data_IF_666385695591
#
_entry.id   IF_666385695591
#
_cell.length_a   1.000
_cell.length_b   1.000
_cell.length_c   1.000
_cell.angle_alpha   90.00
_cell.angle_beta   90.00
_cell.angle_gamma   90.00
#
_symmetry.space_group_name_H-M   'P 1'
#
loop_
_entity.id
_entity.type
_entity.pdbx_description
1 polymer ?
#
# COMPACT_ATOMS: atom_id res chain seq x y z
N UNK A 1 -21.33 17.70 -0.24
CA UNK A 1 -20.29 16.78 -0.11
C UNK A 1 -20.87 15.29 -0.90
N UNK A 2 -22.37 15.20 -0.52
CA UNK A 2 -22.66 13.78 -0.76
C UNK A 2 -22.90 13.07 -2.18
N UNK A 3 -22.54 14.56 -3.13
CA UNK A 3 -23.50 14.40 -4.55
C UNK A 3 -21.96 13.52 -5.28
N UNK A 4 -20.42 14.45 -4.37
CA UNK A 4 -19.14 14.15 -4.68
C UNK A 4 -18.97 12.16 -4.56
N UNK A 5 -19.34 11.81 -3.31
CA UNK A 5 -19.15 10.79 -3.24
C UNK A 5 -19.77 9.53 -3.98
N UNK A 6 -21.59 10.19 -3.98
CA UNK A 6 -21.65 9.11 -5.23
C UNK A 6 -21.41 9.29 -6.74
N UNK A 7 -20.88 9.98 -7.14
CA UNK A 7 -20.30 10.19 -8.47
C UNK A 7 -18.60 9.19 -8.73
N UNK A 8 -17.99 9.39 -7.22
CA UNK A 8 -16.83 8.47 -7.19
C UNK A 8 -17.10 6.89 -7.18
N UNK A 9 -18.28 6.56 -6.08
CA UNK A 9 -18.73 4.89 -6.06
C UNK A 9 -19.31 4.69 -7.65
N UNK A 10 -20.04 5.50 -8.54
CA UNK A 10 -20.48 4.95 -9.73
C UNK A 10 -19.55 5.13 -11.03
N UNK A 11 -18.59 5.72 -10.69
CA UNK A 11 -17.03 5.43 -11.14
C UNK A 11 -16.52 4.17 -11.13
N UNK A 12 -16.30 4.25 -9.84
CA UNK A 12 -15.92 3.03 -9.54
C UNK A 12 -16.82 1.62 -10.33
N UNK A 13 -17.22 1.84 -9.56
CA UNK A 13 -19.07 0.85 -10.32
C UNK A 13 -18.56 0.35 -11.77
N UNK A 14 -18.63 1.30 -12.36
CA UNK A 14 -18.26 1.20 -14.00
C UNK A 14 -17.22 0.63 -14.61
N UNK A 15 -15.86 1.28 -13.80
CA UNK A 15 -14.72 0.63 -14.06
C UNK A 15 -14.62 -0.82 -13.96
N UNK A 16 -15.51 -1.03 -12.75
CA UNK A 16 -14.84 -2.41 -12.21
C UNK A 16 -15.85 -3.27 -13.51
N UNK A 17 -16.85 -2.94 -13.79
CA UNK A 17 -17.82 -3.66 -15.27
C UNK A 17 -17.56 -3.85 -16.27
N UNK A 18 -16.80 -2.74 -16.44
CA UNK A 18 -15.82 -2.54 -18.09
C UNK A 18 -14.37 -3.35 -17.91
N UNK A 19 -14.42 -4.05 -16.98
CA UNK A 19 -13.00 -4.76 -16.68
C UNK A 19 -12.85 -5.87 -17.09
N UNK A 20 -12.15 -6.28 -17.79
CA UNK A 20 -12.21 -7.49 -18.59
C UNK A 20 -12.41 -8.95 -17.62
N UNK A 21 -13.33 -9.72 -16.90
CA UNK A 21 -13.44 -10.84 -16.64
C UNK A 21 -12.98 -11.89 -17.43
N UNK A 22 -11.70 -11.87 -17.34
CA UNK A 22 -11.33 -13.28 -18.47
C UNK A 22 -11.55 -14.09 -16.90
N UNK A 23 -12.70 -14.94 -17.08
CA UNK A 23 -13.25 -16.37 -16.96
C UNK A 23 -11.97 -17.56 -17.82
N UNK A 24 -10.95 -17.04 -17.04
CA UNK A 24 -9.91 -18.68 -17.54
C UNK A 24 -10.60 -19.49 -16.58
N UNK A 25 -10.65 -20.25 -17.12
CA UNK A 25 -11.44 -21.47 -16.18
C UNK A 25 -9.92 -22.17 -15.50
N UNK A 26 -9.94 -22.03 -14.18
CA UNK A 26 -8.85 -22.72 -13.02
C UNK A 26 -8.61 -23.79 -13.66
N UNK A 27 -7.74 -24.42 -14.28
CA UNK A 27 -7.39 -25.69 -15.03
C UNK A 27 -6.80 -26.06 -13.77
N UNK A 28 -7.57 -27.23 -13.54
CA UNK A 28 -7.20 -28.37 -12.52
C UNK A 28 -5.88 -29.32 -13.00
N UNK A 29 -5.24 -28.58 -12.65
CA UNK A 29 -3.79 -29.40 -12.99
C UNK A 29 -4.12 -31.35 -13.09
N UNK A 30 -4.04 -31.62 -14.34
CA UNK A 30 -4.05 -33.03 -14.12
C UNK A 30 -5.57 -33.54 -14.14
N UNK A 31 -6.53 -32.65 -14.37
CA UNK A 31 -8.04 -33.66 -14.67
C UNK A 31 -8.66 -34.31 -15.67
N UNK A 32 -7.68 -33.42 -16.52
CA UNK A 32 -7.63 -34.15 -17.51
C UNK A 32 -7.21 -35.53 -17.80
N UNK A 33 -6.41 -35.74 -16.93
CA UNK A 33 -5.82 -37.23 -16.93
C UNK A 33 -6.65 -38.24 -16.21
N UNK A 34 -7.75 -37.50 -15.52
CA UNK A 34 -8.29 -38.30 -14.46
C UNK A 34 -9.78 -38.48 -14.86
N UNK A 35 -10.22 -37.85 -16.01
CA UNK A 35 -11.35 -37.52 -16.90
C UNK A 35 -11.63 -38.85 -17.67
N UNK A 36 -10.09 -38.76 -18.70
CA UNK A 36 -10.30 -39.73 -19.82
C UNK A 36 -10.12 -41.15 -19.02
N UNK A 37 -9.92 -41.68 -17.82
CA UNK A 37 -10.13 -43.24 -17.03
C UNK A 37 -11.17 -43.52 -17.07
N UNK A 38 -11.41 -44.64 -17.81
CA UNK A 38 -12.69 -45.56 -17.57
C UNK A 38 -13.12 -46.59 -17.00
N UNK A 39 -12.12 -46.55 -16.03
CA UNK A 39 -11.78 -48.02 -15.06
C UNK A 39 -12.79 -47.36 -13.53
N UNK A 40 -14.01 -47.23 -12.89
CA UNK A 40 -14.16 -46.75 -11.82
C UNK A 40 -13.08 -46.19 -10.72
N UNK A 41 -12.02 -47.34 -10.53
CA UNK A 41 -11.19 -48.04 -9.36
C UNK A 41 -10.40 -46.43 -9.46
N UNK A 42 -9.33 -46.93 -10.36
CA UNK A 42 -8.34 -46.10 -11.11
C UNK A 42 -9.01 -44.60 -11.44
N UNK A 43 -9.90 -44.22 -12.07
CA UNK A 43 -10.90 -42.53 -11.69
C UNK A 43 -10.67 -42.55 -10.46
N UNK A 44 -11.02 -42.92 -9.37
CA UNK A 44 -11.37 -42.40 -8.10
C UNK A 44 -10.09 -42.29 -7.67
N UNK A 45 -8.92 -43.17 -7.83
CA UNK A 45 -7.90 -43.11 -7.19
C UNK A 45 -7.02 -41.88 -7.95
N UNK A 46 -6.73 -41.72 -8.95
CA UNK A 46 -6.67 -40.28 -9.82
C UNK A 46 -7.11 -39.19 -9.35
N UNK A 47 -8.56 -38.94 -9.21
CA UNK A 47 -8.92 -37.95 -8.38
C UNK A 47 -8.72 -37.32 -7.27
N UNK A 48 -8.14 -38.98 -6.25
CA UNK A 48 -8.28 -38.07 -4.77
C UNK A 48 -6.42 -37.75 -4.54
N UNK A 49 -5.80 -38.51 -5.33
CA UNK A 49 -4.06 -38.08 -5.59
C UNK A 49 -4.38 -36.83 -6.23
N UNK A 50 -5.50 -36.22 -7.36
CA UNK A 50 -5.18 -34.59 -7.59
C UNK A 50 -5.84 -34.03 -6.01
N UNK A 51 -7.11 -34.06 -5.54
CA UNK A 51 -7.30 -33.28 -4.32
C UNK A 51 -6.20 -33.50 -3.47
N UNK A 52 -5.40 -34.55 -3.18
CA UNK A 52 -4.20 -33.93 -2.31
C UNK A 52 -3.03 -33.28 -3.06
N UNK A 53 -2.92 -32.99 -4.18
CA UNK A 53 -2.01 -32.62 -4.90
C UNK A 53 -2.73 -30.77 -4.72
N UNK A 54 -3.86 -30.29 -5.02
CA UNK A 54 -3.99 -29.53 -5.01
C UNK A 54 -4.51 -28.50 -3.81
N UNK A 55 -4.94 -29.63 -2.51
CA UNK A 55 -4.88 -29.26 -1.18
C UNK A 55 -3.43 -28.90 -0.69
N UNK A 56 -2.57 -29.51 -0.61
CA UNK A 56 -0.71 -29.20 -0.56
C UNK A 56 -0.99 -27.55 -1.36
N UNK A 57 -1.16 -27.65 -2.75
CA UNK A 57 -0.76 -26.44 -3.30
C UNK A 57 -1.44 -25.57 -2.21
N UNK A 58 -2.84 -25.45 -2.56
CA UNK A 58 -3.76 -24.12 -2.04
C UNK A 58 -3.37 -23.63 -0.52
N UNK A 59 -2.38 -24.87 0.32
CA UNK A 59 -1.66 -24.73 1.57
C UNK A 59 -0.83 -24.02 1.60
N UNK A 60 0.21 -24.23 0.61
CA UNK A 60 1.34 -23.23 0.16
C UNK A 60 1.33 -22.43 -0.15
N UNK A 61 0.38 -22.06 -1.13
CA UNK A 61 -0.18 -20.84 -1.85
C UNK A 61 -0.42 -19.86 -0.43
N UNK A 62 -1.38 -20.62 0.46
CA UNK A 62 -1.84 -19.20 1.61
C UNK A 62 -0.86 -19.15 2.75
N UNK A 63 -0.01 -19.61 3.01
CA UNK A 63 1.12 -20.04 3.49
C UNK A 63 1.92 -18.49 3.03
N UNK A 64 2.63 -19.09 1.69
CA UNK A 64 3.73 -17.83 0.85
C UNK A 64 2.68 -16.30 0.97
N UNK A 65 1.47 -16.33 0.44
CA UNK A 65 0.30 -15.47 0.98
C UNK A 65 0.83 -14.44 2.16
N UNK A 66 0.57 -15.14 3.18
CA UNK A 66 0.82 -14.92 4.39
C UNK A 66 1.72 -14.38 4.67
N UNK A 67 2.83 -14.39 4.30
CA UNK A 67 4.52 -14.42 4.96
C UNK A 67 4.81 -13.02 3.97
N UNK A 68 4.42 -12.85 2.60
CA UNK A 68 4.39 -12.00 2.18
C UNK A 68 3.37 -11.05 2.57
N UNK A 69 1.99 -10.53 2.89
CA UNK A 69 1.22 -9.81 3.84
C UNK A 69 2.55 -9.50 5.40
N UNK A 70 2.57 -10.61 6.09
CA UNK A 70 3.70 -10.13 7.07
C UNK A 70 4.64 -9.09 6.97
N UNK A 71 5.40 -9.80 5.91
CA UNK A 71 6.67 -8.56 5.34
C UNK A 71 6.20 -7.27 5.21
N UNK A 72 5.38 -7.15 4.29
CA UNK A 72 5.09 -5.77 3.61
C UNK A 72 4.27 -5.49 5.08
N UNK A 73 3.53 -5.54 5.90
CA UNK A 73 3.31 -5.16 7.62
C UNK A 73 4.75 -4.69 8.42
N UNK A 74 5.82 -5.24 8.08
CA UNK A 74 7.36 -4.89 9.09
C UNK A 74 7.51 -3.59 7.68
N UNK A 75 7.43 -3.35 6.56
CA UNK A 75 8.03 -2.73 5.61
C UNK A 75 7.27 -1.29 5.67
N UNK A 76 5.94 -1.50 6.55
CA UNK A 76 4.65 -0.59 6.79
C UNK A 76 5.14 0.23 7.94
N UNK A 77 5.87 -0.31 9.03
CA UNK A 77 5.93 0.22 10.22
C UNK A 77 7.07 0.43 9.94
N UNK A 78 8.16 -0.05 9.65
CA UNK A 78 9.51 0.79 8.92
C UNK A 78 9.50 2.31 8.07
N UNK A 79 8.24 2.30 7.39
CA UNK A 79 8.00 3.26 6.94
C UNK A 79 7.74 4.56 8.00
N UNK A 80 6.82 4.07 8.52
CA UNK A 80 6.07 4.69 9.79
C UNK A 80 7.04 5.56 10.43
N UNK A 81 7.76 4.87 11.00
CA UNK A 81 8.65 5.33 12.02
C UNK A 81 9.73 6.32 11.28
N UNK A 82 10.14 6.08 10.02
CA UNK A 82 11.18 6.69 9.01
C UNK A 82 10.33 8.29 8.75
N UNK A 83 9.22 8.06 8.74
CA UNK A 83 8.10 9.63 8.06
C UNK A 83 8.13 10.15 9.87
N UNK A 84 7.77 9.60 10.56
CA UNK A 84 7.87 10.24 12.22
C UNK A 84 9.12 10.97 12.58
N UNK A 85 10.39 10.33 11.95
CA UNK A 85 11.57 10.88 12.13
C UNK A 85 11.46 12.20 11.45
N UNK A 86 11.34 11.79 10.44
CA UNK A 86 11.39 12.99 9.29
C UNK A 86 10.69 13.79 9.50
N UNK A 87 8.98 13.99 10.23
CA UNK A 87 8.20 15.12 10.51
C UNK A 87 9.21 15.86 12.00
N UNK A 88 9.72 15.02 12.84
CA UNK A 88 10.78 15.53 14.13
C UNK A 88 11.60 16.80 13.40
N UNK A 89 12.05 15.92 12.42
CA UNK A 89 13.46 16.81 11.56
C UNK A 89 12.98 18.15 11.06
N UNK A 90 11.84 17.91 10.38
CA UNK A 90 11.09 19.42 9.71
C UNK A 90 10.41 20.13 10.76
N UNK A 91 9.82 19.39 11.86
CA UNK A 91 9.92 20.99 12.85
C UNK A 91 10.59 21.07 13.78
N UNK A 92 11.83 20.58 14.01
CA UNK A 92 13.38 21.16 14.37
C UNK A 92 13.79 22.24 13.60
N UNK A 93 14.14 21.79 12.39
CA UNK A 93 14.05 22.94 10.91
C UNK A 93 13.11 23.89 11.10
N UNK A 94 12.32 23.97 11.54
CA UNK A 94 10.70 25.33 11.12
C UNK A 94 10.89 25.86 12.36
N UNK A 95 11.49 25.19 13.47
CA UNK A 95 11.67 26.19 14.75
C UNK A 95 12.93 26.58 14.94
N UNK A 96 14.16 25.98 13.94
CA UNK A 96 15.34 26.89 14.28
C UNK A 96 14.93 27.92 12.73
N UNK A 97 14.46 28.12 11.94
CA UNK A 97 14.35 29.37 11.49
C UNK A 97 13.37 30.23 11.79
N UNK A 98 12.12 29.89 12.57
CA UNK A 98 11.73 30.92 13.17
C UNK A 98 12.09 32.18 13.92
N UNK A 99 13.26 31.47 14.70
CA UNK A 99 14.44 32.37 15.62
C UNK A 99 14.96 33.35 14.78
N UNK A 100 15.77 33.31 13.82
CA UNK A 100 16.72 34.31 13.00
C UNK A 100 15.56 35.15 11.98
N UNK A 101 14.53 34.66 12.29
CA UNK A 101 13.52 35.70 11.62
C UNK A 101 12.77 36.65 12.59
N UNK A 102 12.91 36.88 13.76
CA UNK A 102 12.19 37.47 14.64
C UNK A 102 13.80 38.35 14.95
N UNK A 103 14.18 37.65 15.39
CA UNK A 103 16.24 38.84 15.53
C UNK A 103 16.16 39.91 14.42
N UNK A 104 15.69 38.85 12.86
CA UNK A 104 15.86 39.78 11.32
C UNK A 104 14.88 41.38 11.61
N UNK A 105 13.43 40.86 11.77
CA UNK A 105 12.81 42.46 12.64
C UNK A 105 13.08 43.14 13.49
N UNK A 106 14.13 42.29 14.67
CA UNK A 106 13.96 43.54 15.81
C UNK A 106 15.35 44.38 15.55
N UNK A 107 16.19 44.02 14.23
CA UNK A 107 16.87 45.11 14.06
C UNK A 107 16.66 45.93 12.95
N UNK A 108 15.30 46.13 12.47
CA UNK A 108 15.14 46.93 11.38
C UNK A 108 14.27 47.88 12.33
N UNK A 109 13.67 47.65 13.56
CA UNK A 109 12.88 48.85 14.03
C UNK A 109 14.10 49.63 15.36
N UNK A 110 14.79 49.29 15.09
CA UNK A 110 15.90 50.62 15.58
C UNK A 110 15.97 52.23 15.37
N UNK A 111 15.31 52.73 15.80
CA UNK A 111 15.58 54.23 15.28
C UNK A 111 16.92 54.56 15.36
N UNK A 112 17.54 55.78 13.92
CA UNK A 112 18.54 56.25 13.75
C UNK A 112 18.03 57.23 14.27
N UNK A 113 18.05 57.35 15.72
CA UNK A 113 18.54 58.89 16.47
C UNK A 113 19.98 59.73 16.22
N UNK A 114 19.21 60.97 15.73
CA UNK A 114 20.07 61.66 15.38
C UNK A 114 21.55 62.10 16.34
N UNK A 115 22.44 62.16 15.59
CA UNK A 115 23.69 62.26 15.84
C UNK A 115 23.76 63.95 15.09
N UNK A 116 23.13 65.49 15.33
CA UNK A 116 23.66 66.61 15.56
C UNK A 116 24.80 66.98 14.45
N UNK A 117 24.37 68.45 13.71
CA UNK A 117 25.57 69.17 13.31
C UNK A 117 26.18 69.79 13.94
N UNK A 118 27.32 69.80 13.60
CA UNK A 118 28.07 71.12 13.42
C UNK A 118 29.34 71.23 12.71
N UNK A 119 29.48 72.05 11.81
CA UNK A 119 30.68 73.03 11.16
C UNK A 119 30.67 72.63 9.78
#
# INVERSE_FOLDING_TARGET
>A
MLIRSAGVCFAMLLLAALAPLSLRAQDVPGIEICTVEKTMERRTSCLQSNVDFLQKTITKLTLDHQQKLDAANRQIDTLKTSLAGLQKTLADLQAAQVKPADDAKKKQDAPAAAKDAAK
#
